data_IF_579043341485
#
_entry.id   IF_579043341485
#
_cell.length_a   1.000
_cell.length_b   1.000
_cell.length_c   1.000
_cell.angle_alpha   90.00
_cell.angle_beta   90.00
_cell.angle_gamma   90.00
#
_symmetry.space_group_name_H-M   'P 1'
#
loop_
_entity.id
_entity.type
_entity.pdbx_description
1 polymer ?
#
# COMPACT_ATOMS: atom_id res chain seq x y z
N UNK A 1 -17.26 -34.25 45.39
CA UNK A 1 -16.20 -34.78 45.90
C UNK A 1 -15.05 -34.89 44.83
N UNK A 2 -13.98 -34.41 44.89
CA UNK A 2 -13.15 -33.70 43.87
C UNK A 2 -11.82 -35.12 43.90
N UNK A 3 -11.97 -36.02 42.90
CA UNK A 3 -11.10 -37.06 42.72
C UNK A 3 -9.69 -36.69 41.96
N UNK A 4 -8.91 -36.71 42.77
CA UNK A 4 -7.27 -36.11 42.61
C UNK A 4 -7.01 -36.06 40.39
N UNK A 5 -6.12 -35.61 40.30
CA UNK A 5 -5.86 -35.48 39.37
C UNK A 5 -4.43 -36.54 38.96
N UNK A 6 -4.90 -37.68 38.40
CA UNK A 6 -3.80 -38.48 38.25
C UNK A 6 -3.48 -38.44 36.70
N UNK A 7 -2.26 -38.10 36.25
CA UNK A 7 -2.14 -38.56 34.73
C UNK A 7 -2.30 -40.08 34.13
N UNK A 8 -2.85 -40.44 33.24
CA UNK A 8 -3.07 -41.53 32.86
C UNK A 8 -1.75 -41.98 31.53
N UNK A 9 -1.11 -42.97 31.72
CA UNK A 9 -0.39 -43.50 31.02
C UNK A 9 -1.25 -44.10 29.25
N UNK A 10 -1.15 -43.87 28.28
CA UNK A 10 -1.78 -44.47 27.26
C UNK A 10 -1.25 -45.66 26.69
N UNK A 11 -0.69 -46.91 27.44
CA UNK A 11 -0.49 -48.36 26.50
C UNK A 11 -1.38 -48.97 26.37
N UNK A 12 -1.21 -49.05 24.57
CA UNK A 12 -2.01 -49.56 23.57
C UNK A 12 -1.13 -49.69 22.05
N UNK A 13 -0.90 -50.70 21.79
CA UNK A 13 -0.15 -50.59 20.79
C UNK A 13 -1.31 -50.57 19.63
N UNK A 14 -1.84 -49.39 18.90
CA UNK A 14 -2.66 -49.44 17.51
C UNK A 14 -2.74 -49.77 16.44
N UNK A 15 -3.20 -51.65 16.31
CA UNK A 15 -3.10 -51.94 14.86
C UNK A 15 -3.69 -51.01 13.58
N UNK A 16 -3.71 -50.66 12.68
CA UNK A 16 -4.70 -49.71 11.50
C UNK A 16 -4.94 -50.87 10.74
N UNK A 17 -5.91 -50.88 10.55
CA UNK A 17 -6.64 -50.89 8.99
C UNK A 17 -7.05 -49.70 8.27
N UNK A 18 -6.89 -49.12 6.98
CA UNK A 18 -8.09 -47.95 6.48
C UNK A 18 -6.98 -47.79 5.04
N UNK A 19 -7.13 -47.55 4.42
CA UNK A 19 -6.76 -47.72 2.83
C UNK A 19 -6.09 -46.66 2.60
N UNK A 20 -4.94 -46.64 1.74
CA UNK A 20 -3.49 -46.08 1.24
C UNK A 20 -2.35 -46.62 2.21
N UNK A 21 -1.72 -47.47 2.10
CA UNK A 21 -0.84 -48.41 2.90
C UNK A 21 0.46 -47.89 2.93
N UNK A 22 0.64 -46.40 2.43
CA UNK A 22 2.10 -46.06 2.75
C UNK A 22 2.93 -45.47 4.03
N UNK A 23 1.65 -44.47 4.13
CA UNK A 23 2.15 -43.02 5.01
C UNK A 23 1.15 -43.78 6.28
N UNK A 24 0.16 -44.56 6.06
CA UNK A 24 -0.09 -45.13 7.98
C UNK A 24 -0.27 -46.06 8.63
N UNK A 25 1.07 -46.93 7.92
CA UNK A 25 1.97 -47.82 8.20
C UNK A 25 2.77 -47.72 9.56
N UNK A 26 3.70 -46.18 9.30
CA UNK A 26 4.45 -46.33 9.46
C UNK A 26 4.32 -45.05 11.23
N UNK A 27 3.10 -45.35 11.73
CA UNK A 27 3.03 -44.75 12.49
C UNK A 27 2.26 -46.05 13.86
N UNK A 28 3.01 -47.32 13.96
CA UNK A 28 2.79 -48.60 14.58
C UNK A 28 3.32 -48.52 15.39
N UNK A 29 4.84 -47.72 15.37
CA UNK A 29 5.38 -47.54 16.84
C UNK A 29 5.54 -45.97 17.53
N UNK A 30 5.64 -46.55 18.68
CA UNK A 30 5.34 -44.59 19.28
C UNK A 30 6.98 -44.12 19.26
N UNK A 31 7.57 -44.63 19.42
CA UNK A 31 9.16 -44.21 18.57
C UNK A 31 9.31 -43.54 16.91
N UNK A 32 8.27 -44.02 16.19
CA UNK A 32 8.36 -43.91 15.09
C UNK A 32 7.80 -42.30 14.84
N UNK A 33 7.04 -42.24 15.82
CA UNK A 33 5.82 -40.55 15.65
C UNK A 33 7.41 -39.43 16.20
N UNK A 34 8.01 -39.81 16.87
CA UNK A 34 9.26 -39.20 17.50
C UNK A 34 10.16 -38.53 15.99
N UNK A 35 10.84 -39.50 15.25
CA UNK A 35 11.60 -40.01 13.89
C UNK A 35 10.65 -39.01 12.79
N UNK A 36 9.50 -39.06 12.54
CA UNK A 36 8.67 -38.47 11.47
C UNK A 36 8.51 -37.05 11.76
N UNK A 37 8.30 -36.63 13.31
CA UNK A 37 8.26 -35.00 13.94
C UNK A 37 9.89 -34.79 13.66
N UNK A 38 10.82 -35.59 13.95
CA UNK A 38 11.97 -34.89 13.90
C UNK A 38 12.82 -34.89 12.48
N UNK A 39 12.53 -35.82 11.24
CA UNK A 39 12.15 -35.40 10.17
C UNK A 39 11.54 -33.96 9.26
N UNK A 40 10.28 -33.92 9.98
CA UNK A 40 9.74 -32.60 9.55
C UNK A 40 10.85 -31.56 10.49
N UNK A 41 11.10 -31.62 11.12
CA UNK A 41 11.21 -30.11 12.26
C UNK A 41 12.90 -29.93 11.16
N UNK A 42 13.07 -31.07 10.59
CA UNK A 42 14.82 -30.80 9.80
C UNK A 42 14.24 -29.71 8.38
N UNK A 43 13.19 -31.24 7.48
CA UNK A 43 13.12 -30.63 6.40
C UNK A 43 12.76 -29.18 6.13
N UNK A 44 12.11 -28.94 6.69
CA UNK A 44 11.45 -27.31 7.39
C UNK A 44 11.75 -26.73 8.18
N UNK A 45 13.09 -26.45 8.76
CA UNK A 45 13.60 -25.50 9.77
C UNK A 45 12.97 -25.31 10.76
N UNK A 46 12.19 -25.83 11.41
CA UNK A 46 11.31 -25.28 12.46
C UNK A 46 11.88 -26.44 13.56
N UNK A 47 11.67 -25.49 14.94
CA UNK A 47 12.40 -26.20 16.24
C UNK A 47 11.17 -27.07 16.44
N UNK A 48 12.14 -28.51 16.93
CA UNK A 48 11.37 -29.78 17.18
C UNK A 48 10.33 -29.72 18.46
N UNK A 49 10.70 -28.55 19.54
CA UNK A 49 9.83 -28.82 20.67
C UNK A 49 8.46 -27.69 20.83
N UNK A 50 9.11 -26.62 19.87
CA UNK A 50 7.85 -25.85 19.36
C UNK A 50 6.82 -26.73 18.66
N UNK A 51 6.76 -27.93 17.64
CA UNK A 51 6.22 -28.56 16.82
C UNK A 51 5.47 -29.99 17.64
N UNK A 52 6.51 -30.14 18.86
CA UNK A 52 5.78 -31.09 19.99
C UNK A 52 4.92 -30.77 20.66
N UNK A 53 4.98 -28.78 21.32
CA UNK A 53 4.24 -28.26 22.14
C UNK A 53 2.77 -28.07 21.00
N UNK A 54 2.75 -27.71 19.72
CA UNK A 54 1.82 -27.73 18.87
C UNK A 54 0.51 -28.96 18.36
N UNK A 55 1.46 -30.14 18.48
CA UNK A 55 0.74 -31.43 18.66
C UNK A 55 -0.22 -31.56 19.73
N UNK A 56 0.72 -31.52 21.07
CA UNK A 56 -0.56 -31.54 21.96
C UNK A 56 -1.48 -30.62 22.59
N UNK A 57 -1.48 -29.53 21.83
CA UNK A 57 -1.90 -28.36 22.18
C UNK A 57 -3.28 -28.93 20.65
N UNK A 58 -3.20 -29.43 19.61
CA UNK A 58 -4.11 -30.00 18.76
C UNK A 58 -5.11 -30.75 19.23
N UNK A 59 -4.45 -31.61 19.86
CA UNK A 59 -4.69 -33.22 20.14
C UNK A 59 -5.54 -33.05 21.44
N UNK A 60 -5.17 -31.83 22.49
CA UNK A 60 -5.77 -31.54 23.79
C UNK A 60 -7.09 -31.13 23.27
N UNK A 61 -7.03 -29.97 22.55
CA UNK A 61 -8.44 -29.37 21.86
C UNK A 61 -9.05 -30.30 21.14
N UNK A 62 -8.78 -30.92 20.25
CA UNK A 62 -9.84 -32.15 19.13
C UNK A 62 -10.40 -33.40 20.51
N UNK A 63 -9.73 -33.88 21.61
CA UNK A 63 -10.39 -34.14 22.40
C UNK A 63 -11.59 -33.83 23.57
N UNK A 64 -10.76 -31.99 23.64
CA UNK A 64 -11.69 -31.27 24.49
C UNK A 64 -13.10 -31.21 23.79
N UNK A 65 -12.99 -30.76 22.32
CA UNK A 65 -14.38 -30.96 21.40
C UNK A 65 -15.15 -32.24 21.62
N UNK A 66 -14.36 -33.21 21.66
CA UNK A 66 -15.35 -34.63 21.13
C UNK A 66 -15.93 -34.93 22.35
N UNK A 67 -15.63 -34.70 23.64
CA UNK A 67 -15.72 -35.26 24.68
C UNK A 67 -16.81 -33.78 25.75
N UNK A 68 -16.37 -32.51 25.03
CA UNK A 68 -17.48 -31.73 25.62
C UNK A 68 -16.70 -30.88 27.03
N UNK A 69 -15.16 -31.07 27.19
CA UNK A 69 -14.77 -30.86 28.29
C UNK A 69 -13.84 -30.08 28.39
N UNK A 70 -13.57 -29.22 29.09
CA UNK A 70 -12.70 -27.82 28.71
C UNK A 70 -11.47 -27.70 29.29
N UNK A 71 -11.01 -29.00 30.26
CA UNK A 71 -9.42 -28.91 30.97
C UNK A 71 -9.15 -30.84 30.55
N UNK A 72 -8.72 -30.69 29.11
CA UNK A 72 -7.76 -31.56 28.61
C UNK A 72 -6.59 -31.57 28.87
N UNK A 73 -6.07 -31.86 29.28
CA UNK A 73 -4.49 -32.24 29.66
C UNK A 73 -3.72 -33.12 28.37
N UNK A 74 -2.70 -32.43 27.21
CA UNK A 74 -2.21 -33.96 26.75
C UNK A 74 -0.74 -33.70 26.52
N UNK A 75 0.25 -34.15 26.83
CA UNK A 75 1.78 -34.12 26.74
C UNK A 75 1.93 -35.62 26.13
N UNK A 76 3.65 -35.46 25.45
CA UNK A 76 3.74 -36.56 24.85
C UNK A 76 5.37 -36.35 25.21
N UNK A 77 5.44 -37.88 25.32
CA UNK A 77 6.92 -38.34 26.24
C UNK A 77 7.67 -38.06 25.28
N UNK A 78 8.68 -37.37 25.27
CA UNK A 78 10.08 -37.13 24.44
C UNK A 78 10.94 -38.40 24.44
N UNK A 79 11.23 -39.47 25.32
CA UNK A 79 11.83 -40.62 25.17
C UNK A 79 11.12 -41.51 24.16
N UNK A 80 9.73 -42.24 24.56
CA UNK A 80 9.48 -43.50 24.36
C UNK A 80 8.47 -42.94 23.27
N UNK A 81 7.76 -41.66 22.93
CA UNK A 81 6.97 -41.53 22.11
C UNK A 81 5.11 -41.70 22.26
N UNK A 82 5.15 -42.13 23.91
CA UNK A 82 3.88 -41.79 24.18
C UNK A 82 3.00 -40.75 24.19
N UNK A 83 1.72 -40.55 24.18
CA UNK A 83 0.99 -39.90 24.41
C UNK A 83 0.16 -39.96 26.15
N UNK A 84 0.62 -39.15 26.87
CA UNK A 84 0.19 -39.10 28.78
C UNK A 84 -1.30 -37.82 28.65
N UNK A 85 -2.45 -38.55 28.73
CA UNK A 85 -3.41 -37.69 28.86
C UNK A 85 -4.13 -37.35 30.40
N UNK A 86 -5.00 -36.61 30.83
CA UNK A 86 -5.50 -36.47 32.00
C UNK A 86 -6.71 -37.14 32.11
N UNK A 87 -7.21 -37.81 30.79
CA UNK A 87 -8.92 -38.26 31.09
C UNK A 87 -8.12 -39.65 30.97
N UNK A 88 -9.08 -41.19 31.28
CA UNK A 88 -9.39 -41.97 30.62
C UNK A 88 -9.95 -41.97 29.44
N UNK A 89 -9.59 -42.36 28.72
CA UNK A 89 -9.89 -42.14 26.86
C UNK A 89 -9.96 -43.56 26.43
N UNK A 90 -11.08 -44.13 25.87
CA UNK A 90 -11.11 -45.42 25.26
C UNK A 90 -10.23 -45.68 23.89
N UNK A 91 -9.18 -46.59 23.64
CA UNK A 91 -8.62 -46.16 22.54
C UNK A 91 -9.03 -46.57 21.38
N UNK A 92 -10.19 -47.15 21.02
CA UNK A 92 -10.68 -48.01 19.79
C UNK A 92 -10.94 -46.96 18.77
N UNK A 93 -11.92 -45.59 18.90
CA UNK A 93 -12.51 -45.17 18.52
C UNK A 93 -11.73 -43.68 17.89
N UNK A 94 -10.53 -43.82 19.07
CA UNK A 94 -9.76 -42.43 18.62
C UNK A 94 -8.74 -42.42 17.32
N UNK A 95 -8.33 -43.33 17.15
CA UNK A 95 -7.00 -43.43 15.90
C UNK A 95 -7.00 -42.62 14.81
N UNK A 96 -8.68 -42.50 14.54
CA UNK A 96 -8.40 -41.92 13.02
C UNK A 96 -8.53 -40.05 13.24
N UNK A 97 -9.33 -40.00 14.67
CA UNK A 97 -9.29 -38.34 15.41
C UNK A 97 -8.07 -37.90 15.79
N UNK A 98 -7.36 -38.46 16.18
CA UNK A 98 -5.93 -39.08 16.65
C UNK A 98 -4.70 -38.61 15.79
N UNK A 99 -5.12 -39.17 14.52
CA UNK A 99 -3.95 -39.17 13.12
C UNK A 99 -4.59 -37.92 12.56
N UNK A 100 -5.45 -37.58 12.11
CA UNK A 100 -6.28 -36.27 11.62
C UNK A 100 -5.50 -34.99 12.56
N UNK A 101 -5.99 -35.02 13.52
CA UNK A 101 -5.58 -34.03 14.38
C UNK A 101 -3.96 -33.82 14.78
N UNK A 102 -3.21 -34.44 14.49
CA UNK A 102 -1.53 -34.65 14.32
C UNK A 102 -1.45 -34.34 13.45
N UNK A 103 -1.93 -34.74 12.04
CA UNK A 103 -1.61 -34.31 10.95
C UNK A 103 -1.82 -32.81 10.63
N UNK A 104 -3.20 -32.22 10.96
CA UNK A 104 -3.39 -30.64 10.99
C UNK A 104 -2.85 -29.56 12.63
N UNK A 105 -2.23 -30.97 13.39
CA UNK A 105 -1.12 -29.66 13.77
C UNK A 105 0.13 -29.23 13.47
N UNK A 106 0.65 -30.99 12.68
CA UNK A 106 2.13 -30.27 11.86
C UNK A 106 1.83 -29.58 10.74
N UNK A 107 0.73 -29.46 9.62
CA UNK A 107 0.73 -28.76 8.76
C UNK A 107 0.21 -27.22 9.06
N UNK A 108 -0.36 -26.84 10.53
CA UNK A 108 -0.98 -25.64 11.06
C UNK A 108 0.48 -25.07 11.46
N UNK A 109 1.66 -25.95 11.85
CA UNK A 109 2.93 -25.11 12.45
C UNK A 109 3.60 -25.18 11.58
N UNK A 110 4.12 -26.31 10.26
CA UNK A 110 4.74 -25.78 8.88
C UNK A 110 4.12 -24.40 8.52
N UNK A 111 3.10 -24.41 8.28
CA UNK A 111 2.28 -23.17 7.32
C UNK A 111 2.96 -21.89 8.49
N UNK A 112 2.70 -21.97 10.09
CA UNK A 112 2.94 -21.14 10.80
C UNK A 112 4.61 -20.59 10.70
N UNK A 113 5.52 -21.40 10.66
CA UNK A 113 6.73 -21.22 10.29
C UNK A 113 7.12 -20.30 9.05
N UNK A 114 6.71 -20.87 7.98
CA UNK A 114 6.96 -20.72 6.17
C UNK A 114 6.08 -18.81 6.30
N UNK A 115 4.96 -18.49 7.39
CA UNK A 115 4.49 -17.58 7.28
C UNK A 115 5.34 -16.62 7.80
N UNK A 116 6.01 -16.93 8.93
CA UNK A 116 7.07 -16.17 9.55
C UNK A 116 8.19 -16.17 8.93
N UNK A 117 9.17 -17.04 8.94
CA UNK A 117 10.23 -16.73 7.41
C UNK A 117 9.84 -15.43 5.99
N UNK A 118 8.60 -15.88 5.17
CA UNK A 118 8.03 -15.22 4.99
C UNK A 118 7.85 -13.54 5.04
N UNK A 119 7.44 -13.36 6.51
CA UNK A 119 6.79 -12.37 6.88
C UNK A 119 8.16 -11.60 6.97
N UNK A 120 9.55 -11.98 7.74
CA UNK A 120 10.59 -11.67 7.78
C UNK A 120 11.74 -10.83 6.73
N UNK A 121 11.32 -12.25 5.75
CA UNK A 121 11.97 -11.58 4.14
C UNK A 121 11.52 -10.48 3.84
N UNK A 122 9.94 -10.13 3.97
CA UNK A 122 9.37 -8.89 3.01
C UNK A 122 9.50 -7.50 4.52
N UNK A 123 9.51 -7.93 5.63
CA UNK A 123 9.60 -7.01 6.32
C UNK A 123 11.01 -6.03 6.06
N UNK A 124 12.07 -7.24 6.23
CA UNK A 124 13.18 -6.75 5.56
C UNK A 124 12.89 -5.54 4.53
N UNK A 125 12.67 -5.92 3.34
CA UNK A 125 12.02 -5.16 2.25
C UNK A 125 11.27 -4.00 2.02
N UNK A 126 11.13 -3.11 3.26
CA UNK A 126 9.94 -2.53 3.64
C UNK A 126 10.78 -1.32 2.70
N UNK A 127 9.79 -0.60 1.83
CA UNK A 127 9.68 0.84 1.14
C UNK A 127 10.70 0.39 -0.41
N UNK A 128 11.30 -1.32 -0.28
CA UNK A 128 11.97 -1.59 -1.80
C UNK A 128 11.07 -1.88 -2.71
N UNK A 129 11.08 -1.60 -4.15
CA UNK A 129 10.40 -2.02 -5.40
C UNK A 129 10.18 -3.44 -5.58
N UNK A 130 9.04 -4.21 -5.22
CA UNK A 130 8.47 -5.37 -5.84
C UNK A 130 8.77 -5.71 -7.25
N UNK A 131 8.69 -6.67 -8.19
CA UNK A 131 8.01 -7.21 -9.26
C UNK A 131 7.15 -8.08 -8.62
N UNK A 132 6.16 -8.15 -9.47
CA UNK A 132 5.19 -8.94 -9.24
C UNK A 132 4.15 -8.95 -10.94
N UNK A 133 3.27 -10.18 -11.08
CA UNK A 133 2.05 -10.29 -11.78
C UNK A 133 0.87 -10.02 -11.55
N UNK A 134 -0.07 -9.48 -12.13
CA UNK A 134 -1.42 -9.21 -11.53
C UNK A 134 -1.83 -10.90 -12.07
N UNK A 135 -2.66 -10.92 -10.70
CA UNK A 135 -3.89 -12.67 -10.79
C UNK A 135 -4.74 -12.11 -10.94
N UNK A 136 -5.54 -11.29 -10.21
CA UNK A 136 -7.28 -11.15 -10.09
C UNK A 136 -7.11 -10.08 -9.56
N UNK A 137 -8.55 -9.59 -9.65
CA UNK A 137 -9.28 -8.27 -8.54
C UNK A 137 -9.89 -8.71 -8.15
N UNK A 138 -9.89 -8.21 -7.06
CA UNK A 138 -11.22 -8.32 -5.65
C UNK A 138 -11.75 -7.22 -5.75
N UNK A 139 -12.81 -6.92 -5.89
CA UNK A 139 -13.58 -5.67 -6.28
C UNK A 139 -12.58 -4.73 -6.54
N UNK A 140 -11.89 -3.11 -5.82
CA UNK A 140 -11.15 -2.19 -6.47
C UNK A 140 -10.05 -2.44 -6.11
N UNK A 141 -9.16 -3.45 -5.76
CA UNK A 141 -8.65 -4.38 -4.79
C UNK A 141 -7.38 -4.99 -6.26
N UNK A 142 -6.67 -5.05 -6.49
CA UNK A 142 -5.51 -5.71 -7.04
C UNK A 142 -5.06 -7.22 -6.33
N UNK A 143 -4.92 -8.00 -6.56
CA UNK A 143 -4.21 -9.20 -6.21
C UNK A 143 -2.87 -9.15 -7.22
N UNK A 144 -1.06 -9.48 -6.59
CA UNK A 144 -0.33 -9.23 -7.24
C UNK A 144 0.77 -10.57 -7.09
N UNK A 145 0.48 -11.64 -7.56
CA UNK A 145 1.43 -12.70 -7.21
C UNK A 145 2.83 -12.25 -7.48
N UNK A 146 3.71 -12.71 -6.08
CA UNK A 146 4.79 -11.78 -5.78
C UNK A 146 5.97 -13.30 -5.74
N UNK A 147 5.54 -14.34 -6.56
CA UNK A 147 6.42 -15.67 -6.22
C UNK A 147 6.14 -16.45 -5.19
N UNK A 148 6.41 -17.92 -5.46
CA UNK A 148 6.04 -18.77 -4.49
C UNK A 148 4.58 -18.91 -3.81
N UNK A 149 4.53 -18.49 -3.03
CA UNK A 149 2.82 -18.62 -1.83
C UNK A 149 2.74 -17.37 -1.34
N UNK A 150 2.98 -15.85 -1.96
CA UNK A 150 2.93 -14.69 -1.30
C UNK A 150 2.39 -13.79 -2.28
N UNK A 151 0.97 -13.28 -2.13
CA UNK A 151 0.14 -12.40 -2.46
C UNK A 151 0.60 -10.74 -2.11
N UNK A 152 0.49 -10.17 -3.11
CA UNK A 152 0.69 -8.58 -2.60
C UNK A 152 -0.64 -7.77 -3.23
N UNK A 153 -1.29 -6.90 -2.09
CA UNK A 153 -2.20 -6.30 -2.16
C UNK A 153 -1.51 -4.90 -2.86
N UNK A 154 -2.52 -4.51 -3.97
CA UNK A 154 -2.85 -3.19 -4.28
C UNK A 154 -4.28 -2.53 -3.79
N UNK A 155 -4.17 -1.92 -2.48
CA UNK A 155 -5.68 -1.22 -2.05
C UNK A 155 -6.01 0.37 -3.60
N UNK A 156 -7.05 0.02 -3.45
CA UNK A 156 -7.64 1.14 -4.48
C UNK A 156 -7.33 2.58 -3.91
N UNK A 157 -6.69 2.92 -2.73
CA UNK A 157 -6.08 3.77 -2.15
C UNK A 157 -4.46 4.13 -2.83
N UNK A 158 -4.25 2.96 -2.87
CA UNK A 158 -2.19 3.03 -3.66
C UNK A 158 -2.40 2.53 -4.71
N UNK A 159 -3.76 3.13 -5.68
CA UNK A 159 -3.67 2.69 -7.10
C UNK A 159 -3.72 4.20 -7.83
N UNK A 160 -2.79 4.11 -8.72
CA UNK A 160 -2.86 5.35 -9.31
C UNK A 160 -3.97 5.53 -10.36
N UNK A 161 -5.07 6.61 -10.36
CA UNK A 161 -5.91 6.56 -11.16
C UNK A 161 -6.04 6.50 -12.61
N UNK A 162 -4.79 7.09 -13.50
CA UNK A 162 -4.24 7.22 -14.34
C UNK A 162 -3.83 5.82 -15.24
N UNK A 163 -3.61 4.57 -14.29
CA UNK A 163 -3.02 3.85 -14.94
C UNK A 163 -4.02 2.73 -14.80
N UNK A 164 -4.22 1.69 -16.82
CA UNK A 164 -4.50 0.73 -16.48
C UNK A 164 -4.32 -0.70 -16.13
N UNK A 165 -4.66 -1.45 -15.21
CA UNK A 165 -4.76 -3.02 -14.66
C UNK A 165 -4.88 -4.03 -15.22
N UNK A 166 -4.44 -4.93 -15.96
CA UNK A 166 -4.84 -6.13 -16.85
C UNK A 166 -4.46 -7.27 -16.22
N UNK A 167 -5.07 -8.21 -15.53
CA UNK A 167 -4.78 -9.52 -15.25
C UNK A 167 -3.81 -10.37 -16.70
N UNK A 168 -2.71 -11.03 -15.88
CA UNK A 168 -1.74 -10.98 -16.21
C UNK A 168 -0.34 -10.14 -16.56
N UNK A 169 -0.73 -9.15 -16.55
CA UNK A 169 0.64 -7.57 -16.73
C UNK A 169 1.50 -7.68 -15.64
N UNK A 170 2.67 -7.46 -15.84
CA UNK A 170 3.93 -7.18 -15.16
C UNK A 170 3.29 -6.05 -14.47
N UNK A 171 3.67 -6.09 -13.05
CA UNK A 171 3.47 -4.50 -12.48
C UNK A 171 5.04 -4.37 -11.26
N UNK A 172 5.87 -3.13 -11.46
CA UNK A 172 6.13 -3.15 -10.26
C UNK A 172 5.52 -2.07 -9.10
N UNK A 173 5.91 -2.16 -8.14
CA UNK A 173 5.20 -1.58 -6.38
C UNK A 173 6.00 -1.02 -5.73
N UNK A 174 6.24 -0.58 -4.68
CA UNK A 174 6.90 -0.24 -3.52
C UNK A 174 6.03 -1.62 -2.68
N UNK A 175 6.88 -2.02 -1.44
CA UNK A 175 6.34 -2.37 -0.23
C UNK A 175 6.03 -1.70 0.28
N UNK A 176 4.95 -1.30 0.84
CA UNK A 176 4.41 -0.16 2.23
C UNK A 176 4.04 -0.72 3.09
N UNK A 177 3.68 -1.72 3.48
CA UNK A 177 3.65 -2.61 4.73
C UNK A 177 3.31 -3.82 4.95
N UNK A 178 3.65 -4.56 5.94
CA UNK A 178 3.74 -6.16 5.54
C UNK A 178 3.03 -6.48 6.72
N UNK A 179 1.63 -7.65 6.84
CA UNK A 179 0.86 -8.09 7.61
C UNK A 179 0.67 -9.51 7.66
N UNK A 180 0.54 -9.87 8.74
CA UNK A 180 0.49 -11.27 8.96
C UNK A 180 -1.42 -11.22 9.39
N UNK A 181 -2.10 -12.11 8.24
CA UNK A 181 -3.27 -12.16 8.17
C UNK A 181 -3.56 -13.61 8.34
N UNK A 182 -4.30 -14.07 9.69
CA UNK A 182 -4.48 -15.49 9.55
C UNK A 182 -3.11 -16.11 9.32
N UNK A 183 -3.43 -17.59 8.59
CA UNK A 183 -2.15 -18.07 7.69
C UNK A 183 -1.07 -18.15 7.13
N UNK A 184 -1.47 -16.71 6.60
CA UNK A 184 -1.07 -15.97 5.39
C UNK A 184 -0.32 -14.62 5.60
N UNK A 185 1.26 -14.29 4.62
CA UNK A 185 1.35 -13.03 4.92
C UNK A 185 0.42 -11.90 3.50
N UNK A 186 0.43 -10.39 3.85
CA UNK A 186 -0.08 -9.93 3.00
C UNK A 186 0.46 -8.67 2.91
N UNK A 187 1.12 -8.75 1.57
CA UNK A 187 1.94 -7.50 1.38
C UNK A 187 1.28 -6.47 1.10
N UNK A 188 1.04 -5.27 1.52
CA UNK A 188 0.42 -4.65 1.01
C UNK A 188 1.34 -3.71 -0.22
N UNK A 189 0.96 -3.12 -1.63
CA UNK A 189 1.82 -2.56 -2.18
C UNK A 189 1.13 -1.28 -2.62
N UNK A 190 1.71 -0.01 -2.96
CA UNK A 190 1.38 1.06 -3.51
C UNK A 190 2.24 1.69 -4.59
N UNK A 191 1.12 2.15 -5.63
CA UNK A 191 1.87 2.68 -6.36
C UNK A 191 1.76 4.32 -6.58
N UNK A 192 1.42 4.82 -5.43
CA UNK A 192 0.83 6.04 -5.06
C UNK A 192 2.00 6.78 -4.34
N UNK A 193 3.21 6.13 -3.42
CA UNK A 193 3.50 6.58 -2.10
C UNK A 193 4.85 7.34 -3.36
N UNK A 194 5.20 8.53 -2.70
CA UNK A 194 6.44 9.52 -3.37
C UNK A 194 7.85 8.16 -3.13
N UNK A 195 8.15 7.19 -2.15
CA UNK A 195 9.02 6.96 -1.89
C UNK A 195 9.53 5.59 -3.30
N UNK A 196 8.47 4.94 -3.83
CA UNK A 196 8.42 4.74 -5.22
C UNK A 196 9.12 5.28 -5.82
N UNK A 197 8.59 6.49 -5.98
CA UNK A 197 9.86 7.12 -7.27
C UNK A 197 11.18 7.37 -6.46
N UNK A 198 11.81 7.75 -5.76
CA UNK A 198 13.17 7.39 -4.66
C UNK A 198 13.67 6.12 -5.17
N UNK A 199 12.79 4.87 -5.37
CA UNK A 199 13.50 3.88 -5.26
C UNK A 199 13.64 3.45 -6.93
N UNK A 200 12.89 4.22 -8.00
CA UNK A 200 13.04 3.68 -9.12
C UNK A 200 14.53 4.95 -9.34
N UNK A 201 14.78 5.62 -9.26
CA UNK A 201 15.55 6.64 -9.15
C UNK A 201 16.98 5.94 -8.57
N UNK A 202 17.02 5.63 -7.63
CA UNK A 202 18.22 4.46 -6.87
C UNK A 202 18.38 3.78 -7.77
N UNK A 203 17.41 2.57 -8.49
CA UNK A 203 17.74 1.41 -9.44
C UNK A 203 18.53 2.07 -10.85
N UNK A 204 18.05 2.88 -11.41
CA UNK A 204 18.31 3.55 -12.49
C UNK A 204 19.29 4.47 -12.65
N UNK A 205 19.86 5.19 -11.84
CA UNK A 205 20.64 5.86 -11.26
C UNK A 205 22.12 5.69 -10.43
N UNK A 206 23.33 5.16 -10.46
CA UNK A 206 24.32 4.63 -9.87
C UNK A 206 24.62 5.50 -8.73
N UNK A 207 24.70 6.75 -9.25
CA UNK A 207 25.22 7.52 -8.42
C UNK A 207 24.43 8.10 -7.06
N UNK A 208 23.17 7.99 -7.35
CA UNK A 208 22.25 7.89 -5.99
C UNK A 208 22.58 6.81 -5.17
N UNK A 209 22.52 5.28 -5.50
CA UNK A 209 22.73 4.33 -4.46
C UNK A 209 24.28 4.32 -4.27
N UNK A 210 24.97 5.27 -4.73
CA UNK A 210 26.73 4.61 -4.24
C UNK A 210 26.74 6.69 -3.01
N UNK A 211 25.67 6.83 -3.43
CA UNK A 211 25.61 8.24 -2.50
C UNK A 211 26.10 9.83 -2.47
N UNK A 212 27.06 9.43 -3.92
CA UNK A 212 27.24 10.57 -4.44
C UNK A 212 26.25 11.75 -4.82
N UNK A 213 24.79 11.47 -4.98
CA UNK A 213 24.00 11.88 -5.27
C UNK A 213 22.93 11.88 -4.67
N UNK A 214 21.84 13.00 -3.51
CA UNK A 214 21.30 12.47 -2.44
C UNK A 214 19.92 13.54 -2.87
N UNK A 215 19.20 12.26 -2.55
CA UNK A 215 17.61 13.30 -3.26
C UNK A 215 17.01 13.73 -2.02
N UNK A 216 17.44 15.25 -1.98
CA UNK A 216 16.77 16.07 -0.58
C UNK A 216 15.33 16.35 -0.92
N UNK A 217 14.72 16.42 -1.05
CA UNK A 217 12.82 16.18 -1.48
C UNK A 217 12.34 15.53 -2.30
N UNK A 218 11.11 15.05 -2.30
CA UNK A 218 10.07 14.39 -3.44
C UNK A 218 8.51 14.66 -2.76
N UNK A 219 8.09 15.70 -4.30
CA UNK A 219 6.93 15.95 -3.85
C UNK A 219 6.25 15.28 -5.48
N UNK A 220 4.94 14.81 -4.75
CA UNK A 220 4.17 13.90 -5.78
C UNK A 220 3.09 14.16 -6.24
N UNK A 221 1.77 14.10 -7.45
CA UNK A 221 0.58 14.30 -7.78
C UNK A 221 0.58 12.90 -8.54
N UNK A 222 0.40 11.45 -7.61
CA UNK A 222 0.78 9.91 -8.79
C UNK A 222 -0.04 10.58 -10.08
N UNK A 223 0.59 9.95 -10.99
CA UNK A 223 0.40 9.84 -12.18
C UNK A 223 0.21 11.06 -13.13
N UNK A 224 0.57 11.76 -12.39
CA UNK A 224 0.24 13.51 -13.05
C UNK A 224 1.97 14.04 -13.35
N UNK A 225 2.33 14.69 -12.17
CA UNK A 225 3.60 14.78 -12.04
C UNK A 225 4.35 14.86 -10.44
N UNK A 226 5.95 15.20 -10.91
CA UNK A 226 6.73 14.86 -9.76
C UNK A 226 7.73 15.53 -9.65
N UNK A 227 7.89 16.47 -8.53
CA UNK A 227 9.41 17.71 -8.58
C UNK A 227 9.90 16.81 -7.65
N UNK A 228 11.54 16.52 -8.04
CA UNK A 228 12.62 15.90 -7.38
C UNK A 228 13.28 17.10 -7.44
N UNK A 229 13.90 17.14 -5.84
CA UNK A 229 15.13 17.97 -5.55
C UNK A 229 16.18 16.98 -5.20
N UNK A 230 17.10 17.77 -6.14
CA UNK A 230 18.51 16.39 -6.05
C UNK A 230 19.69 17.03 -5.79
N UNK A 231 20.76 17.05 -4.91
CA UNK A 231 21.69 17.76 -4.74
C UNK A 231 22.96 16.63 -4.66
N UNK A 232 24.24 17.11 -4.78
CA UNK A 232 25.65 16.41 -4.80
C UNK A 232 26.15 16.81 -4.10
N UNK A 233 27.23 15.68 -3.62
CA UNK A 233 28.49 15.79 -2.23
C UNK A 233 29.60 16.05 -2.92
N UNK A 234 29.97 16.30 -4.31
CA UNK A 234 30.54 16.23 -5.18
C UNK A 234 30.38 17.18 -6.09
N UNK A 235 31.32 18.73 -5.69
CA UNK A 235 30.96 19.89 -7.17
C UNK A 235 31.26 19.58 -8.36
N UNK A 236 31.74 18.65 -8.82
CA UNK A 236 32.44 17.88 -10.13
C UNK A 236 31.47 17.46 -10.71
N UNK A 237 30.08 16.84 -10.05
CA UNK A 237 29.30 15.81 -10.60
C UNK A 237 28.27 16.56 -10.77
N UNK A 238 27.65 16.73 -12.20
CA UNK A 238 25.81 17.76 -12.51
C UNK A 238 25.16 16.44 -12.47
N UNK A 239 24.72 16.71 -10.67
CA UNK A 239 23.40 15.75 -10.25
C UNK A 239 22.09 15.66 -11.13
N UNK A 240 21.87 17.04 -11.72
CA UNK A 240 20.55 16.88 -12.94
C UNK A 240 20.97 16.08 -13.76
N UNK A 241 22.08 16.33 -14.50
CA UNK A 241 22.59 15.55 -15.66
C UNK A 241 22.65 14.27 -15.77
N UNK A 242 23.15 13.67 -14.73
CA UNK A 242 23.65 12.56 -13.99
C UNK A 242 22.06 11.79 -13.70
N UNK A 243 20.98 12.07 -13.19
CA UNK A 243 19.49 11.93 -13.29
C UNK A 243 19.05 11.52 -14.56
N UNK A 244 19.21 12.94 -15.23
CA UNK A 244 18.21 12.63 -17.05
C UNK A 244 19.15 11.57 -17.46
N UNK A 245 20.42 11.00 -17.33
CA UNK A 245 21.39 10.28 -18.00
C UNK A 245 21.50 10.79 -19.71
N UNK A 246 22.28 10.09 -20.26
CA UNK A 246 22.46 10.83 -22.08
C UNK A 246 21.28 10.51 -22.77
N UNK A 247 20.89 12.20 -23.48
CA UNK A 247 19.83 12.07 -24.33
C UNK A 247 18.31 11.66 -23.34
N UNK A 248 18.59 11.51 -21.89
CA UNK A 248 17.66 11.44 -21.03
C UNK A 248 16.98 10.26 -21.31
N UNK A 249 17.61 9.17 -21.22
CA UNK A 249 17.62 7.55 -20.88
C UNK A 249 17.14 7.32 -19.99
N UNK A 250 17.86 7.54 -18.79
CA UNK A 250 17.34 7.71 -17.40
C UNK A 250 16.17 7.58 -17.36
N UNK A 251 16.12 8.86 -17.56
CA UNK A 251 14.51 9.78 -16.65
C UNK A 251 13.44 9.09 -17.47
N UNK A 252 13.88 9.07 -18.88
CA UNK A 252 12.59 8.40 -19.71
C UNK A 252 12.22 7.01 -19.49
N UNK A 253 12.85 5.65 -18.96
CA UNK A 253 13.05 4.22 -18.38
C UNK A 253 12.16 4.25 -16.99
N UNK A 254 12.21 5.74 -16.31
CA UNK A 254 11.57 6.11 -14.84
C UNK A 254 10.12 6.53 -15.74
N UNK A 255 9.94 7.47 -16.34
CA UNK A 255 8.41 8.19 -16.70
C UNK A 255 7.79 6.72 -17.54
N UNK A 256 8.38 5.84 -18.53
CA UNK A 256 7.48 4.75 -18.84
C UNK A 256 7.21 3.94 -17.91
N UNK A 257 8.40 3.37 -16.94
CA UNK A 257 7.62 2.97 -15.79
C UNK A 257 6.32 3.23 -14.88
N UNK A 258 6.20 4.49 -15.06
CA UNK A 258 5.08 5.53 -14.30
C UNK A 258 4.19 5.93 -15.13
N UNK A 259 4.19 5.04 -16.22
CA UNK A 259 2.49 5.54 -17.17
C UNK A 259 2.81 6.91 -17.92
N UNK A 260 3.94 7.49 -18.23
CA UNK A 260 4.27 9.34 -18.48
C UNK A 260 3.77 9.93 -17.55
N UNK A 261 3.94 9.43 -16.05
CA UNK A 261 3.91 10.16 -15.26
C UNK A 261 5.50 11.64 -15.26
N UNK A 262 5.02 12.79 -15.70
CA UNK A 262 6.24 13.60 -15.75
C UNK A 262 6.95 14.33 -14.99
N UNK A 263 8.21 13.88 -14.53
CA UNK A 263 9.39 13.93 -13.53
C UNK A 263 9.71 15.27 -13.75
N UNK A 264 10.34 16.39 -13.09
CA UNK A 264 11.30 17.49 -12.77
C UNK A 264 12.49 17.25 -12.22
N UNK A 265 13.18 17.53 -12.62
CA UNK A 265 14.43 17.13 -11.66
C UNK A 265 15.25 18.81 -11.28
N UNK A 266 15.21 18.62 -9.86
CA UNK A 266 15.67 20.45 -9.53
C UNK A 266 16.67 19.78 -8.55
N UNK A 267 17.72 20.91 -9.17
CA UNK A 267 19.06 21.31 -8.33
C UNK A 267 18.66 21.73 -7.20
N UNK A 268 19.11 21.09 -6.02
CA UNK A 268 18.90 21.32 -4.46
C UNK A 268 19.64 22.69 -4.39
N UNK A 269 19.25 23.67 -3.73
CA UNK A 269 20.19 25.22 -3.16
C UNK A 269 19.59 25.49 -1.72
N UNK A 270 20.51 25.74 -0.61
CA UNK A 270 20.23 26.04 0.44
C UNK A 270 20.08 27.38 0.35
N UNK A 271 19.72 28.27 -0.52
CA UNK A 271 18.91 30.14 -0.80
C UNK A 271 17.66 29.46 -1.52
N UNK A 272 16.75 30.12 -0.50
CA UNK A 272 15.48 29.93 -0.62
C UNK A 272 14.96 30.82 -2.09
N UNK A 273 15.67 31.69 -2.56
CA UNK A 273 15.04 32.57 -4.07
C UNK A 273 15.43 31.56 -4.90
N UNK A 274 17.07 31.18 -5.12
CA UNK A 274 17.30 30.28 -5.99
C UNK A 274 16.33 28.83 -5.93
N UNK A 275 16.41 28.32 -5.35
CA UNK A 275 15.31 26.98 -4.89
C UNK A 275 13.87 27.10 -5.62
N UNK A 276 13.41 27.97 -5.00
CA UNK A 276 11.85 28.42 -5.56
C UNK A 276 12.34 28.76 -7.19
N UNK A 277 13.40 29.39 -7.46
CA UNK A 277 13.57 29.57 -9.00
C UNK A 277 13.54 28.88 -9.79
N UNK A 278 14.39 27.99 -9.12
CA UNK A 278 14.32 25.99 -9.52
C UNK A 278 13.43 25.52 -9.88
N UNK A 279 12.28 25.25 -8.79
CA UNK A 279 11.01 24.75 -8.75
C UNK A 279 10.32 24.83 -9.60
N UNK A 280 10.36 26.13 -9.80
CA UNK A 280 9.18 27.17 -10.52
C UNK A 280 9.15 26.46 -12.37
N UNK A 281 10.74 26.03 -12.34
CA UNK A 281 10.79 25.62 -14.08
C UNK A 281 9.76 24.65 -14.54
N UNK A 282 9.35 24.95 -16.15
CA UNK A 282 10.11 25.19 -16.73
C UNK A 282 9.65 26.30 -17.09
N UNK A 283 9.31 27.48 -15.64
CA UNK A 283 9.17 28.79 -16.30
C UNK A 283 10.10 29.67 -15.53
N UNK A 284 9.82 30.76 -16.67
CA UNK A 284 11.45 31.64 -16.01
C UNK A 284 10.94 32.98 -15.26
N UNK A 285 11.51 32.88 -14.51
CA UNK A 285 11.00 33.70 -12.75
C UNK A 285 11.98 35.24 -13.09
N UNK A 286 11.29 35.94 -12.92
CA UNK A 286 11.88 37.18 -12.28
C UNK A 286 12.77 37.85 -11.22
N UNK A 287 11.56 38.76 -10.38
CA UNK A 287 12.32 38.79 -8.93
C UNK A 287 11.56 38.30 -7.88
N UNK A 288 12.36 37.79 -7.20
CA UNK A 288 11.49 37.17 -5.61
C UNK A 288 11.77 37.53 -4.48
N UNK A 289 10.67 38.26 -3.74
CA UNK A 289 10.47 38.59 -2.45
C UNK A 289 10.34 37.54 -1.62
N UNK A 290 10.57 37.59 -0.36
CA UNK A 290 10.62 36.22 0.03
C UNK A 290 10.71 37.02 1.74
N UNK A 291 9.51 36.43 2.73
CA UNK A 291 8.69 37.27 3.72
C UNK A 291 9.59 35.76 5.16
N UNK A 292 10.22 35.76 5.77
CA UNK A 292 10.88 34.72 6.73
C UNK A 292 9.72 34.74 7.62
N UNK A 293 9.26 35.48 7.64
CA UNK A 293 8.32 35.35 9.20
C UNK A 293 7.13 34.60 8.59
N UNK A 294 6.04 34.83 7.50
CA UNK A 294 5.18 33.95 7.19
C UNK A 294 5.34 32.75 6.10
N UNK A 295 6.53 32.56 5.65
CA UNK A 295 7.17 32.30 4.79
C UNK A 295 6.28 31.74 3.47
N UNK A 296 6.08 33.45 2.70
CA UNK A 296 5.22 33.63 1.89
C UNK A 296 6.14 34.35 1.13
N UNK A 297 6.45 33.90 -0.28
CA UNK A 297 7.42 33.73 -1.41
C UNK A 297 6.60 34.46 -2.48
N UNK A 298 6.65 35.89 -2.74
CA UNK A 298 6.05 36.43 -4.20
C UNK A 298 7.22 36.45 -4.90
N UNK A 299 6.56 35.74 -6.09
CA UNK A 299 7.19 35.67 -7.21
C UNK A 299 6.38 36.33 -8.42
N UNK A 300 7.67 37.21 -9.03
CA UNK A 300 7.17 38.16 -10.43
C UNK A 300 7.72 37.47 -11.14
N UNK A 301 6.76 37.34 -12.40
CA UNK A 301 6.92 36.77 -13.25
C UNK A 301 6.69 37.71 -15.04
N UNK A 302 7.17 37.37 -15.72
CA UNK A 302 6.56 37.79 -17.29
C UNK A 302 4.94 37.47 -17.57
N UNK A 303 3.79 38.09 -18.22
CA UNK A 303 2.87 37.86 -18.41
C UNK A 303 2.44 36.42 -19.45
N UNK A 304 3.64 36.30 -20.23
CA UNK A 304 3.84 34.96 -21.01
C UNK A 304 4.41 34.14 -20.29
N UNK A 305 5.02 33.84 -18.72
CA UNK A 305 5.11 33.09 -18.10
C UNK A 305 4.15 32.63 -17.10
N UNK A 306 3.09 33.46 -17.12
CA UNK A 306 2.62 33.40 -15.61
C UNK A 306 2.01 31.75 -15.84
N UNK A 307 1.24 31.76 -16.72
CA UNK A 307 0.00 30.48 -17.08
C UNK A 307 1.20 29.28 -17.26
N UNK A 308 2.81 29.37 -17.19
CA UNK A 308 3.41 28.33 -17.03
C UNK A 308 4.38 27.96 -15.50
N UNK A 309 3.99 29.15 -14.58
CA UNK A 309 4.37 29.44 -13.62
C UNK A 309 3.19 28.44 -12.60
N UNK A 310 2.19 28.43 -12.98
CA UNK A 310 0.72 28.20 -12.27
C UNK A 310 0.72 26.50 -12.74
N UNK A 311 0.87 26.16 -13.90
CA UNK A 311 0.32 25.32 -14.37
C UNK A 311 -0.50 24.87 -14.82
N UNK A 312 -1.09 24.24 -15.22
CA UNK A 312 -2.24 22.93 -15.33
C UNK A 312 -3.13 22.93 -13.76
N UNK A 313 -4.42 24.04 -13.69
CA UNK A 313 -5.05 23.40 -12.09
C UNK A 313 -4.16 24.32 -11.03
N UNK A 314 -3.11 24.82 -11.14
CA UNK A 314 -1.82 25.65 -10.14
C UNK A 314 -0.77 23.83 -9.63
N UNK A 315 -1.16 23.03 -10.35
CA UNK A 315 -0.09 22.23 -10.17
C UNK A 315 1.35 22.24 -10.12
N UNK A 316 2.11 23.36 -10.85
CA UNK A 316 3.32 23.07 -10.96
C UNK A 316 3.61 24.18 -9.29
N UNK A 317 3.02 25.26 -9.36
CA UNK A 317 3.22 26.23 -7.96
C UNK A 317 2.78 25.25 -6.24
N UNK A 318 1.59 24.36 -7.01
CA UNK A 318 1.70 23.98 -5.48
C UNK A 318 2.51 22.98 -4.93
N UNK A 319 3.24 22.20 -6.68
CA UNK A 319 4.60 21.04 -6.22
C UNK A 319 5.47 22.01 -5.84
N UNK A 320 5.87 23.02 -6.27
CA UNK A 320 6.91 24.08 -5.80
C UNK A 320 7.02 24.41 -4.49
N UNK A 321 5.82 25.03 -4.18
CA UNK A 321 5.24 25.24 -2.45
C UNK A 321 5.60 24.34 -1.51
N UNK A 322 4.88 22.79 -1.72
CA UNK A 322 5.67 22.02 -1.24
C UNK A 322 7.06 21.41 -0.91
N UNK A 323 7.52 21.26 -2.13
CA UNK A 323 9.21 20.90 -2.43
C UNK A 323 9.98 22.30 -1.32
N UNK A 324 9.55 23.49 -1.36
CA UNK A 324 10.54 24.44 -0.64
C UNK A 324 9.72 24.52 0.38
N UNK A 325 9.18 24.59 0.67
CA UNK A 325 8.40 24.19 1.75
C UNK A 325 7.95 25.97 2.04
N UNK A 326 7.88 27.18 0.74
CA UNK A 326 7.20 28.46 1.06
C UNK A 326 6.08 28.09 0.62
N UNK A 327 5.28 29.01 1.24
CA UNK A 327 3.52 29.77 0.15
C UNK A 327 4.49 30.54 -1.06
N UNK A 328 4.04 30.17 -2.22
CA UNK A 328 4.63 30.97 -3.66
C UNK A 328 3.31 31.62 -4.21
N UNK A 329 3.12 32.80 -3.85
CA UNK A 329 2.70 33.75 -4.89
C UNK A 329 3.21 34.17 -5.94
N UNK A 330 2.15 34.04 -7.29
CA UNK A 330 3.02 34.27 -8.34
C UNK A 330 2.07 35.69 -8.92
N UNK A 331 2.64 36.54 -9.22
CA UNK A 331 2.22 37.84 -9.91
C UNK A 331 2.97 38.34 -10.68
N UNK A 332 2.26 38.80 -12.03
CA UNK A 332 3.11 39.85 -13.10
C UNK A 332 3.16 41.16 -12.45
N UNK A 333 3.98 41.88 -13.17
CA UNK A 333 4.32 43.24 -13.04
C UNK A 333 3.51 44.22 -12.85
N UNK A 334 2.55 44.24 -14.27
CA UNK A 334 1.13 44.78 -14.01
C UNK A 334 0.30 44.87 -12.75
N UNK A 335 0.14 43.35 -12.31
CA UNK A 335 -0.06 43.30 -10.59
C UNK A 335 0.12 43.77 -9.82
N UNK A 336 1.12 43.58 -9.82
CA UNK A 336 1.79 43.97 -8.44
C UNK A 336 1.37 45.64 -8.84
N UNK A 337 2.25 46.68 -9.71
CA UNK A 337 1.62 48.07 -10.11
C UNK A 337 0.45 48.16 -9.38
N UNK A 338 -0.29 47.28 -9.71
CA UNK A 338 -1.93 47.85 -9.51
C UNK A 338 -1.79 47.08 -7.93
N UNK A 339 -1.81 46.65 -7.59
CA UNK A 339 -1.85 46.42 -6.32
C UNK A 339 -1.62 47.02 -5.13
N UNK A 340 -0.18 47.66 -5.51
CA UNK A 340 0.70 48.87 -4.67
C UNK A 340 -0.15 50.08 -5.23
N UNK A 341 -0.61 50.18 -6.18
CA UNK A 341 -2.00 51.67 -6.53
C UNK A 341 -2.94 51.46 -5.68
N UNK A 342 -3.88 50.50 -5.58
CA UNK A 342 -5.10 50.28 -4.81
C UNK A 342 -4.60 50.01 -3.16
N UNK A 343 -3.36 49.80 -2.27
CA UNK A 343 -3.05 50.09 -1.26
C UNK A 343 -2.82 51.38 -1.07
N UNK A 344 -2.21 52.41 -1.93
CA UNK A 344 -2.01 53.81 -1.51
C UNK A 344 -3.33 54.48 -1.98
N UNK A 345 -4.57 53.98 -2.63
CA UNK A 345 -6.01 54.81 -2.58
C UNK A 345 -6.79 54.48 -1.26
N UNK A 346 -6.12 53.30 -0.27
CA UNK A 346 -6.67 53.11 0.77
C UNK A 346 -6.60 53.79 2.21
N UNK A 347 -5.77 55.18 1.66
CA UNK A 347 -5.20 55.41 3.00
C UNK A 347 -4.88 57.13 2.42
N UNK A 348 -5.92 57.11 2.02
CA UNK A 348 -6.44 59.13 1.80
C UNK A 348 -7.45 59.40 3.07
N UNK A 349 -6.37 60.21 4.32
CA UNK A 349 -7.02 60.95 5.17
C UNK A 349 -8.62 61.35 4.69
N UNK A 350 -9.63 60.96 5.35
CA UNK A 350 -10.85 61.69 4.92
C UNK A 350 -10.72 63.39 5.35
N UNK A 351 -11.65 63.91 4.14
CA UNK A 351 -11.24 65.59 4.48
C UNK A 351 -11.90 66.21 5.89
N UNK A 352 -11.20 66.81 6.74
CA UNK A 352 -11.96 67.02 7.75
C UNK A 352 -12.73 68.38 7.28
N UNK A 353 -13.99 68.01 7.55
CA UNK A 353 -15.47 68.80 7.37
C UNK A 353 -15.65 69.86 8.50
N UNK A 354 -15.12 71.04 7.97
CA UNK A 354 -15.72 72.23 9.06
C UNK A 354 -16.68 72.31 9.16
N UNK A 355 -17.40 71.97 10.65
CA UNK A 355 -18.99 72.65 10.83
C UNK A 355 -18.91 73.76 10.64
N UNK A 356 -20.40 74.54 10.57
CA UNK A 356 -20.39 75.73 11.12
C UNK A 356 -21.18 75.49 12.71
N UNK A 357 -21.20 76.20 13.67
CA UNK A 357 -21.70 76.20 14.54
C UNK A 357 -23.50 76.80 14.35
N UNK A 358 -24.69 76.15 14.93
CA UNK A 358 -25.61 77.02 15.41
C UNK A 358 -26.88 75.94 15.97
N UNK A 359 -26.75 76.15 16.94
CA UNK A 359 -27.61 76.91 17.82
C UNK A 359 -29.26 76.12 18.09
N UNK A 360 -29.11 75.34 19.65
CA UNK A 360 -30.52 75.66 20.45
C UNK A 360 -31.84 75.16 20.10
N UNK A 361 -32.41 74.36 21.00
CA UNK A 361 -33.18 74.29 21.64
C UNK A 361 -34.03 72.89 21.42
N UNK A 362 -34.96 71.97 22.12
CA UNK A 362 -35.99 72.11 22.39
C UNK A 362 -35.90 70.50 22.72
N UNK A 363 -36.10 70.13 23.92
CA UNK A 363 -36.87 69.14 24.97
C UNK A 363 -37.89 67.79 24.38
N UNK A 364 -37.66 66.96 25.49
CA UNK A 364 -38.60 66.11 25.42
C UNK A 364 -38.90 64.64 25.18
N UNK A 365 -38.66 63.54 25.86
CA UNK A 365 -39.51 62.89 26.49
C UNK A 365 -39.36 61.65 25.34
N UNK A 366 -39.32 60.46 26.10
CA UNK A 366 -39.73 59.15 27.12
C UNK A 366 -40.12 57.99 25.98
N UNK A 367 -39.36 56.45 26.23
CA UNK A 367 -39.73 55.83 26.77
C UNK A 367 -39.97 54.22 25.73
N UNK A 368 -38.98 53.49 26.05
CA UNK A 368 -39.24 52.09 26.51
C UNK A 368 -39.45 51.59 25.08
N UNK A 369 -38.49 50.13 25.63
CA UNK A 369 -39.50 48.89 25.20
C UNK A 369 -38.33 47.39 24.63
N UNK A 370 -37.40 47.13 25.17
CA UNK A 370 -36.95 46.10 25.40
C UNK A 370 -37.92 44.80 24.21
N UNK A 371 -37.61 44.11 23.89
CA UNK A 371 -37.43 42.15 23.86
C UNK A 371 -37.04 41.46 22.53
N UNK A 372 -35.80 40.77 23.30
CA UNK A 372 -35.57 39.37 22.73
C UNK A 372 -37.04 38.47 22.78
N UNK A 373 -37.63 37.68 22.19
CA UNK A 373 -37.07 36.52 22.22
C UNK A 373 -36.61 35.39 21.53
N UNK A 374 -35.97 34.21 20.86
CA UNK A 374 -35.68 33.13 21.42
C UNK A 374 -37.10 32.16 21.12
N UNK A 375 -36.48 31.57 19.60
CA UNK A 375 -36.85 29.62 19.68
C UNK A 375 -38.30 29.37 19.11
N UNK A 376 -37.95 28.37 18.68
CA UNK A 376 -38.23 27.26 18.29
C UNK A 376 -39.09 26.50 16.99
N UNK A 377 -38.37 25.74 16.94
CA UNK A 377 -38.63 24.03 16.64
C UNK A 377 -40.14 23.69 15.52
N UNK A 378 -39.89 22.27 15.02
CA UNK A 378 -40.46 21.64 14.80
C UNK A 378 -41.40 21.52 13.01
N UNK A 379 -40.99 21.17 12.00
CA UNK A 379 -41.27 19.13 11.59
C UNK A 379 -42.09 18.67 10.88
N UNK A 380 -41.61 17.57 10.29
CA UNK A 380 -42.85 17.28 9.36
C UNK A 380 -42.15 16.83 8.13
N UNK A 381 -42.21 15.16 7.82
CA UNK A 381 -42.86 14.71 6.51
C UNK A 381 -42.68 14.74 5.20
N UNK A 382 -42.49 14.10 4.82
CA UNK A 382 -42.15 13.72 3.51
C UNK A 382 -44.05 13.31 2.79
N UNK A 383 -44.05 12.95 1.29
CA UNK A 383 -44.25 11.54 0.95
C UNK A 383 -43.21 11.16 -0.17
N UNK A 384 -42.51 9.65 -0.54
CA UNK A 384 -43.08 9.03 -1.36
C UNK A 384 -44.30 8.63 -1.79
N UNK A 385 -45.02 8.46 -2.63
CA UNK A 385 -44.93 7.11 -3.43
C UNK A 385 -44.92 7.14 -4.76
N UNK A 386 -44.44 6.09 -5.30
CA UNK A 386 -45.43 4.78 -6.46
C UNK A 386 -45.04 5.19 -7.58
N UNK A 387 -44.04 4.01 -8.33
CA UNK A 387 -44.83 2.57 -9.13
C UNK A 387 -45.38 3.13 -10.43
N UNK A 388 -44.76 2.71 -11.26
CA UNK A 388 -45.39 1.86 -12.56
C UNK A 388 -44.26 0.89 -13.31
N UNK A 389 -44.26 -0.38 -13.56
CA UNK A 389 -44.48 -1.17 -14.46
C UNK A 389 -44.51 -1.06 -15.59
N UNK A 390 -43.70 -1.50 -16.84
CA UNK A 390 -44.62 -2.13 -17.60
C UNK A 390 -42.82 -3.07 -18.42
N UNK A 391 -42.85 -4.29 -18.44
CA UNK A 391 -43.03 -5.69 -19.43
C UNK A 391 -42.85 -5.37 -20.83
N UNK A 392 -41.81 -5.96 -21.30
CA UNK A 392 -41.92 -6.89 -22.67
C UNK A 392 -40.36 -6.85 -23.12
N UNK A 393 -39.67 -7.69 -23.78
CA UNK A 393 -40.15 -9.18 -24.50
C UNK A 393 -38.59 -9.06 -25.05
N UNK A 394 -38.27 -10.48 -24.88
CA UNK A 394 -36.54 -10.99 -25.49
C UNK A 394 -37.82 -11.30 -27.03
N UNK A 395 -36.54 -11.33 -28.02
CA UNK A 395 -35.94 -13.25 -28.18
C UNK A 395 -34.41 -13.19 -28.71
N UNK A 396 -34.09 -13.90 -28.44
CA UNK A 396 -32.62 -14.22 -28.91
C UNK A 396 -33.17 -15.34 -30.27
N UNK A 397 -32.17 -15.45 -31.39
CA UNK A 397 -32.20 -16.38 -32.04
C UNK A 397 -30.95 -16.19 -32.30
N UNK A 398 -30.10 -17.89 -32.10
CA UNK A 398 -29.00 -18.86 -33.08
C UNK A 398 -28.09 -18.39 -33.97
N UNK A 399 -27.11 -19.34 -33.62
CA UNK A 399 -25.83 -19.98 -34.12
C UNK A 399 -26.33 -20.51 -35.07
N UNK A 400 -25.15 -20.61 -36.61
CA UNK A 400 -24.54 -21.92 -36.80
C UNK A 400 -23.12 -21.73 -36.47
N UNK A 401 -22.44 -23.29 -36.68
CA UNK A 401 -21.96 -23.29 -36.65
C UNK A 401 -21.23 -23.96 -38.40
N UNK A 402 -20.08 -23.65 -39.04
CA UNK A 402 -19.33 -24.88 -39.84
C UNK A 402 -17.95 -24.61 -39.79
N UNK A 403 -16.68 -25.37 -39.21
CA UNK A 403 -16.27 -26.37 -39.79
C UNK A 403 -15.14 -26.81 -41.19
N UNK A 404 -14.03 -27.07 -40.73
CA UNK A 404 -13.11 -27.45 -41.65
C UNK A 404 -12.45 -26.75 -42.42
N UNK A 405 -11.14 -26.63 -42.25
CA UNK A 405 -10.09 -27.68 -42.57
C UNK A 405 -8.55 -27.41 -42.14
N UNK A 406 -7.82 -28.40 -41.86
CA UNK A 406 -6.23 -29.15 -42.07
C UNK A 406 -5.88 -29.14 -43.83
N UNK A 407 -4.78 -28.66 -43.77
CA UNK A 407 -3.82 -30.09 -44.35
C UNK A 407 -2.45 -29.45 -44.18
N UNK A 408 -1.53 -30.59 -43.38
CA UNK A 408 -1.16 -31.71 -44.11
C UNK A 408 0.18 -31.35 -44.39
N UNK A 409 1.53 -31.36 -43.89
CA UNK A 409 2.75 -32.31 -44.65
C UNK A 409 3.55 -32.32 -45.85
N UNK A 410 4.54 -31.53 -45.89
CA UNK A 410 6.02 -32.02 -46.43
C UNK A 410 7.61 -31.77 -45.77
N UNK A 411 7.93 -32.65 -45.63
CA UNK A 411 9.07 -33.11 -45.70
C UNK A 411 10.20 -32.05 -47.03
N UNK A 412 11.46 -32.34 -46.45
CA UNK A 412 12.62 -31.94 -46.93
C UNK A 412 13.85 -31.68 -46.65
N UNK A 413 14.72 -32.88 -46.41
CA UNK A 413 15.73 -32.75 -45.41
C UNK A 413 16.89 -31.85 -46.27
N UNK A 414 17.86 -31.62 -45.73
CA UNK A 414 19.73 -31.67 -46.10
C UNK A 414 20.33 -30.85 -45.41
N UNK A 415 21.19 -31.42 -44.52
CA UNK A 415 22.29 -31.98 -44.51
C UNK A 415 23.73 -30.98 -45.04
N UNK A 416 24.57 -30.14 -44.51
CA UNK A 416 25.98 -29.60 -44.82
C UNK A 416 26.73 -29.32 -43.65
N UNK A 417 27.19 -30.03 -42.63
CA UNK A 417 28.80 -29.27 -42.12
C UNK A 417 29.77 -29.56 -42.72
N UNK A 418 31.19 -29.17 -43.06
CA UNK A 418 31.52 -28.08 -41.54
C UNK A 418 32.79 -27.66 -42.37
N UNK A 419 33.07 -26.36 -41.57
CA UNK A 419 34.65 -25.54 -41.54
C UNK A 419 34.17 -24.86 -40.24
#
# INVERSE_FOLDING_TARGET
MVRGRGFYRLTGSCRFFGPSLDETQAMANNADILRYIDSIARDKEIDKEALIVAIEQAMALALAKKYGVDDVEMRLDRETGEFICNYDVSMEEQGRIFAMSVKQAIIGRVREAERDVIFAEFEAKLGEIVSGTIQRFEGDTVIVNLGRTTEGILPRAEKVRSENYNVGERIRALIYEVKKVGPRVKVILSRTHRDLVRALFELEVPEISDGTITIRRIEREPGYRTKLAVDSNDEKVDCVGACVGVRGSRIKSIIDELNGERIDIIRWNNDPSTLIANALKPAEVGDITLDPTTKKALVIVNEDQQSLAIGRKGQNVRLASKLTGWDIDIMTRAELERSVADDNRGEAPAPASLAPDRGAEGATSATSGAKSPQAETEGAEGPEPASSETRSDKPNPETPATAVESPSLADGQSAGDPT
#
